data_IF_304111746500
#
_entry.id   IF_304111746500
#
_cell.length_a   1.000
_cell.length_b   1.000
_cell.length_c   1.000
_cell.angle_alpha   90.00
_cell.angle_beta   90.00
_cell.angle_gamma   90.00
#
_symmetry.space_group_name_H-M   'P 1'
#
loop_
_entity.id
_entity.type
_entity.pdbx_description
1 polymer ?
#
# COMPACT_ATOMS: atom_id res chain seq x y z
N UNK A 1 10.37 15.49 13.28
CA UNK A 1 10.13 14.82 11.76
C UNK A 1 11.36 14.60 11.46
N UNK A 2 11.98 13.84 10.67
CA UNK A 2 13.14 13.61 10.01
C UNK A 2 12.34 14.29 9.10
N UNK A 3 13.38 14.94 7.90
CA UNK A 3 13.10 15.69 6.63
C UNK A 3 14.50 15.11 6.09
N UNK A 4 14.79 14.36 6.17
CA UNK A 4 15.86 13.68 4.95
C UNK A 4 14.82 13.16 3.61
N UNK A 5 15.40 13.46 2.10
CA UNK A 5 14.77 12.99 0.82
C UNK A 5 13.99 11.86 1.37
N UNK A 6 12.62 11.06 0.79
CA UNK A 6 12.80 10.08 0.63
C UNK A 6 12.96 9.47 -0.38
N UNK A 7 13.93 8.40 0.12
CA UNK A 7 13.97 7.59 -1.38
C UNK A 7 12.78 7.39 -2.30
N UNK A 8 13.38 7.82 -3.62
CA UNK A 8 12.73 7.64 -4.89
C UNK A 8 13.47 6.22 -5.32
N UNK A 9 11.89 5.34 -6.13
CA UNK A 9 12.76 3.94 -7.05
C UNK A 9 12.03 4.32 -8.51
N UNK A 10 12.84 4.36 -9.89
CA UNK A 10 12.74 4.57 -10.89
C UNK A 10 11.59 3.40 -11.72
N UNK A 11 10.81 3.75 -11.97
CA UNK A 11 10.20 2.93 -12.81
C UNK A 11 10.39 1.85 -13.31
N UNK A 12 11.47 1.46 -13.96
CA UNK A 12 12.06 0.58 -14.14
C UNK A 12 12.96 -0.22 -13.29
N UNK A 13 12.85 0.31 -12.08
CA UNK A 13 13.29 -0.69 -11.30
C UNK A 13 12.09 -1.13 -10.46
N UNK A 14 11.05 -0.68 -10.12
CA UNK A 14 10.22 -1.03 -9.56
C UNK A 14 9.38 -2.27 -10.16
N UNK A 15 9.37 -2.03 -11.84
CA UNK A 15 9.07 -3.05 -12.35
C UNK A 15 9.62 -4.25 -12.28
N UNK A 16 10.96 -4.16 -12.16
CA UNK A 16 12.01 -5.82 -12.28
C UNK A 16 11.74 -6.28 -10.85
N UNK A 17 10.69 -5.35 -9.94
CA UNK A 17 10.76 -6.47 -8.58
C UNK A 17 9.64 -7.13 -8.91
N UNK A 18 10.09 -8.65 -8.80
CA UNK A 18 9.52 -9.95 -9.29
C UNK A 18 8.41 -10.90 -7.79
N UNK A 19 8.78 -10.02 -6.80
CA UNK A 19 8.30 -10.63 -5.32
C UNK A 19 7.05 -9.96 -5.38
N UNK A 20 5.69 -11.26 -5.20
CA UNK A 20 4.29 -10.65 -4.85
C UNK A 20 4.20 -9.77 -3.63
N UNK A 21 3.62 -8.46 -4.67
CA UNK A 21 3.06 -7.68 -3.67
C UNK A 21 1.72 -7.49 -3.40
N UNK A 22 1.41 -7.67 -1.91
CA UNK A 22 -0.34 -7.34 -1.75
C UNK A 22 0.14 -5.63 -1.19
N UNK A 23 -1.07 -4.63 -1.80
CA UNK A 23 -1.18 -3.64 -0.85
C UNK A 23 -2.17 -3.26 -0.55
N UNK A 24 -2.29 -2.44 0.83
CA UNK A 24 -3.07 -2.14 2.00
C UNK A 24 -3.40 -1.29 2.19
N UNK A 25 -4.51 -0.76 1.70
CA UNK A 25 -5.30 1.41 1.45
C UNK A 25 -6.05 1.98 2.53
N UNK A 26 -5.99 2.47 3.27
CA UNK A 26 -6.86 3.14 3.84
C UNK A 26 -7.36 4.43 3.53
N UNK A 27 -8.54 4.05 2.87
CA UNK A 27 -9.32 5.37 2.80
C UNK A 27 -9.64 6.62 3.10
N UNK A 28 -9.22 6.71 4.25
CA UNK A 28 -9.13 7.87 5.32
C UNK A 28 -7.92 8.38 5.75
N UNK A 29 -6.73 7.99 5.14
CA UNK A 29 -5.53 8.15 5.44
C UNK A 29 -5.24 9.30 4.87
N UNK A 30 -4.78 10.74 5.41
CA UNK A 30 -4.40 11.87 5.47
C UNK A 30 -3.24 11.76 5.09
N UNK A 31 -2.38 10.88 5.56
CA UNK A 31 -0.79 11.19 4.23
C UNK A 31 -0.54 11.17 3.43
N UNK A 32 -1.32 9.74 2.76
CA UNK A 32 -1.35 9.32 1.25
C UNK A 32 -2.78 9.03 0.83
N UNK A 33 -2.51 10.25 -0.45
CA UNK A 33 -3.93 9.68 -1.36
C UNK A 33 -4.20 8.51 -1.74
N UNK A 34 -5.63 7.86 -1.03
CA UNK A 34 -5.80 6.29 -1.59
C UNK A 34 -5.94 5.75 -3.14
N UNK A 35 -6.77 6.76 -4.03
CA UNK A 35 -6.73 6.11 -5.19
C UNK A 35 -5.36 6.56 -5.98
N UNK A 36 -4.90 7.56 -5.27
CA UNK A 36 -3.46 8.15 -6.30
C UNK A 36 -2.70 6.97 -5.69
N UNK A 37 -2.74 6.27 -4.80
CA UNK A 37 -1.55 5.34 -5.19
C UNK A 37 -1.82 4.07 -4.93
N UNK A 38 -3.01 4.04 -5.03
CA UNK A 38 -3.55 2.47 -5.88
C UNK A 38 -3.09 2.73 -7.49
N UNK A 39 -3.35 3.55 -7.77
CA UNK A 39 -3.01 3.71 -10.00
C UNK A 39 -1.90 3.70 -10.11
N UNK A 40 -0.95 4.50 -8.63
CA UNK A 40 0.53 4.65 -8.93
C UNK A 40 0.91 2.71 -9.12
N UNK A 41 0.48 2.26 -7.85
CA UNK A 41 1.04 1.11 -7.55
C UNK A 41 0.64 0.01 -8.55
N UNK A 42 -0.35 -0.04 -9.32
CA UNK A 42 -0.99 -0.58 -9.81
C UNK A 42 0.26 -0.26 -11.61
N UNK A 43 0.88 0.63 -11.72
CA UNK A 43 0.88 1.25 -12.83
C UNK A 43 2.99 0.84 -13.12
N UNK A 44 3.05 0.33 -11.66
CA UNK A 44 4.43 0.34 -11.43
C UNK A 44 4.98 -1.02 -10.96
N UNK A 45 4.75 -1.42 -10.43
CA UNK A 45 4.58 -2.92 -9.65
C UNK A 45 3.75 -3.79 -10.26
N UNK A 46 4.29 -4.46 -11.74
CA UNK A 46 3.70 -5.68 -12.49
C UNK A 46 3.72 -6.98 -11.64
N UNK A 47 4.16 -7.02 -10.08
CA UNK A 47 4.04 -7.24 -9.34
C UNK A 47 2.40 -7.73 -8.56
N UNK A 48 2.06 -6.86 -8.39
CA UNK A 48 0.89 -6.94 -7.00
C UNK A 48 -0.11 -7.70 -7.69
N UNK A 49 -0.17 -8.34 -6.85
CA UNK A 49 -1.39 -9.40 -6.93
C UNK A 49 -2.59 -8.95 -5.85
N UNK A 50 -2.56 -8.24 -5.05
CA UNK A 50 -3.47 -8.11 -4.14
C UNK A 50 -3.54 -7.24 -3.80
N UNK A 51 -5.21 -6.03 -3.85
CA UNK A 51 -5.41 -5.40 -3.33
C UNK A 51 -6.05 -4.38 -2.24
N UNK A 52 -6.12 -4.43 -0.97
CA UNK A 52 -7.01 -4.14 0.04
C UNK A 52 -7.55 -2.81 0.16
N UNK A 53 -8.73 -2.43 -0.16
CA UNK A 53 -9.10 -1.05 0.41
C UNK A 53 -9.89 -0.96 1.58
N UNK A 54 -9.32 -0.70 2.81
CA UNK A 54 -9.83 -0.30 4.54
C UNK A 54 -10.90 0.83 4.29
N UNK A 55 -12.16 0.94 3.90
CA UNK A 55 -13.45 1.78 3.78
C UNK A 55 -13.24 3.09 4.75
N UNK A 56 -13.10 2.35 6.16
CA UNK A 56 -13.55 2.91 7.33
C UNK A 56 -12.23 3.44 8.16
N UNK A 57 -10.97 2.89 7.26
CA UNK A 57 -9.21 3.33 8.07
C UNK A 57 -8.79 4.77 7.96
N UNK A 58 -8.31 5.16 8.93
CA UNK A 58 -6.82 5.89 8.82
C UNK A 58 -5.56 5.22 8.70
N UNK A 59 -4.56 6.46 8.71
CA UNK A 59 -3.20 5.77 8.22
C UNK A 59 -2.79 5.05 9.60
N UNK A 60 -3.13 5.28 10.68
CA UNK A 60 -3.37 4.34 11.76
C UNK A 60 -4.83 3.13 12.18
N UNK A 61 -3.67 2.06 11.97
CA UNK A 61 -5.39 1.41 11.77
C UNK A 61 -6.01 0.76 13.09
N UNK A 62 -6.82 0.87 13.16
CA UNK A 62 -7.66 0.15 14.66
C UNK A 62 -7.19 -1.20 14.93
N UNK A 63 -8.20 -1.77 16.29
CA UNK A 63 -7.98 -3.26 16.32
C UNK A 63 -8.55 -4.39 15.19
N UNK A 64 -9.88 -3.77 14.43
CA UNK A 64 -11.05 -4.08 13.66
C UNK A 64 -10.10 -4.44 12.26
N UNK A 65 -9.45 -3.32 11.73
CA UNK A 65 -8.59 -3.33 10.76
C UNK A 65 -7.27 -4.34 10.44
N UNK A 66 -6.77 -3.88 12.05
CA UNK A 66 -5.35 -4.84 12.06
C UNK A 66 -5.82 -6.54 12.27
N UNK A 67 -6.92 -6.84 12.41
CA UNK A 67 -7.81 -8.55 12.46
C UNK A 67 -8.06 -8.75 11.05
N UNK A 68 -8.76 -8.17 10.14
CA UNK A 68 -8.91 -7.88 8.91
C UNK A 68 -7.54 -8.09 7.61
N UNK A 69 -6.18 -7.27 8.73
CA UNK A 69 -5.18 -7.18 7.74
C UNK A 69 -4.39 -8.83 7.97
N UNK A 70 -4.29 -9.27 9.54
CA UNK A 70 -3.68 -10.53 10.03
C UNK A 70 -4.31 -11.40 9.23
N UNK A 71 -5.50 -11.63 9.19
CA UNK A 71 -6.54 -12.60 8.81
C UNK A 71 -6.19 -12.83 6.80
N UNK A 72 -5.30 -11.58 6.81
CA UNK A 72 -5.51 -11.79 4.64
C UNK A 72 -3.79 -12.55 4.50
N UNK A 73 -2.72 -11.77 5.54
CA UNK A 73 -1.67 -12.64 5.82
C UNK A 73 -1.21 -14.02 6.08
N UNK A 74 -1.44 -13.82 7.18
CA UNK A 74 -1.48 -15.71 7.79
C UNK A 74 -2.84 -16.45 6.83
N UNK A 75 -2.99 -16.20 5.60
CA UNK A 75 -3.93 -17.33 4.95
C UNK A 75 -2.79 -18.09 3.57
#
# INVERSE_FOLDING_TARGET
>A
MDFSPIPIIKKEEAQSIKTPITLIVAKKDIIFPEVKMMKRANKIFLSLKNTLLLEDSKHVQNRGDNTKIEKLILK
#
